data_IF_323384623410
#
_entry.id   IF_323384623410
#
_cell.length_a   1.000
_cell.length_b   1.000
_cell.length_c   1.000
_cell.angle_alpha   90.00
_cell.angle_beta   90.00
_cell.angle_gamma   90.00
#
_symmetry.space_group_name_H-M   'P 1'
#
loop_
_entity.id
_entity.type
_entity.pdbx_description
1 polymer ?
#
# COMPACT_ATOMS: atom_id res chain seq x y z
N UNK A 1 -0.28 -4.68 -15.21
CA UNK A 1 -1.51 -4.22 -14.10
C UNK A 1 -0.79 -4.96 -12.79
N UNK A 2 0.01 -4.26 -11.82
CA UNK A 2 0.77 -4.28 -10.71
C UNK A 2 0.35 -3.73 -9.41
N UNK A 3 0.64 -3.56 -8.01
CA UNK A 3 0.94 -2.95 -6.97
C UNK A 3 2.24 -2.08 -7.17
N UNK A 4 2.59 -0.89 -6.62
CA UNK A 4 3.42 -0.15 -6.54
C UNK A 4 3.78 -0.05 -4.70
N UNK A 5 5.26 0.03 -4.58
CA UNK A 5 5.36 0.26 -3.17
C UNK A 5 5.82 2.35 -3.35
N UNK A 6 5.83 3.24 -2.64
CA UNK A 6 6.37 4.37 -2.86
C UNK A 6 6.81 4.41 -2.36
N UNK A 7 7.92 6.00 -2.02
CA UNK A 7 8.74 6.62 -1.39
C UNK A 7 8.59 6.52 0.18
N UNK A 8 7.16 5.92 0.24
CA UNK A 8 7.19 5.86 1.75
C UNK A 8 6.73 5.08 2.47
N UNK A 9 7.40 4.34 2.07
CA UNK A 9 7.58 2.35 2.77
C UNK A 9 9.11 2.75 3.65
N UNK A 10 8.89 2.50 5.19
CA UNK A 10 9.67 2.13 5.92
C UNK A 10 10.34 1.33 6.12
N UNK A 11 10.63 0.18 5.64
CA UNK A 11 11.28 -1.10 5.61
C UNK A 11 10.75 -1.88 6.57
N UNK A 12 9.88 -2.08 7.00
CA UNK A 12 9.10 -3.05 8.15
C UNK A 12 9.21 -4.12 7.76
N UNK A 13 9.75 -4.73 6.69
CA UNK A 13 9.66 -6.24 5.90
C UNK A 13 8.07 -6.94 5.85
N UNK A 14 7.04 -6.39 6.65
CA UNK A 14 5.79 -7.14 6.66
C UNK A 14 4.88 -7.29 5.07
N UNK A 15 5.25 -6.33 4.45
CA UNK A 15 4.69 -7.38 3.14
C UNK A 15 5.33 -8.11 2.41
N UNK A 16 6.66 -8.20 2.86
CA UNK A 16 7.12 -9.40 1.51
C UNK A 16 6.76 -10.82 2.60
N UNK A 17 6.40 -10.90 3.24
CA UNK A 17 6.05 -12.09 4.43
C UNK A 17 4.95 -12.50 4.01
N UNK A 18 3.61 -11.81 3.03
CA UNK A 18 2.28 -11.80 3.11
C UNK A 18 1.85 -12.12 2.01
N UNK A 19 2.96 -11.80 0.63
CA UNK A 19 2.58 -11.90 -0.37
C UNK A 19 2.35 -13.36 -1.37
N UNK A 20 1.00 -13.47 -1.41
CA UNK A 20 1.23 -14.72 -2.00
C UNK A 20 2.15 -15.44 -3.34
N UNK A 21 2.28 -14.31 -4.04
CA UNK A 21 2.82 -14.51 -5.44
C UNK A 21 4.51 -14.30 -5.28
N UNK A 22 4.79 -14.19 -4.36
CA UNK A 22 6.34 -13.76 -4.03
C UNK A 22 6.99 -12.55 -4.66
N UNK A 23 5.74 -11.74 -5.13
CA UNK A 23 6.52 -10.38 -5.96
C UNK A 23 7.24 -9.40 -5.55
N UNK A 24 7.38 -9.18 -4.34
CA UNK A 24 7.40 -8.55 -3.19
C UNK A 24 9.86 -8.75 -2.66
N UNK A 25 9.88 -8.04 -2.72
CA UNK A 25 11.39 -8.42 -3.13
C UNK A 25 12.29 -6.89 -2.25
N UNK A 26 13.44 -6.90 -1.62
CA UNK A 26 14.28 -5.50 -1.20
C UNK A 26 14.88 -4.69 -2.43
N UNK A 27 14.87 -4.12 -2.29
CA UNK A 27 14.97 -2.77 -2.97
C UNK A 27 16.31 -2.02 -2.75
N UNK A 28 16.91 -0.58 -3.33
CA UNK A 28 18.18 0.33 -2.88
C UNK A 28 17.47 0.66 -2.05
N UNK A 29 15.91 1.53 -1.59
CA UNK A 29 15.97 2.17 -0.88
C UNK A 29 14.96 1.91 -0.02
N UNK A 30 13.79 0.68 -0.72
CA UNK A 30 12.30 0.75 -0.21
C UNK A 30 12.32 -0.78 -0.70
N UNK A 31 11.15 -1.15 -0.27
CA UNK A 31 10.63 -2.61 -0.76
C UNK A 31 10.21 -2.28 -2.16
N UNK A 32 10.37 -3.27 -3.03
CA UNK A 32 9.89 -3.14 -4.82
C UNK A 32 8.59 -4.37 -5.08
N UNK A 33 8.00 -4.04 -5.41
CA UNK A 33 6.71 -5.35 -6.50
C UNK A 33 7.38 -5.38 -8.18
N UNK A 34 7.40 -7.10 -8.17
CA UNK A 34 7.84 -7.30 -9.61
C UNK A 34 6.11 -7.41 -10.59
N UNK A 35 6.63 -6.30 -11.23
CA UNK A 35 4.91 -6.95 -12.06
C UNK A 35 4.75 -7.68 -12.96
N UNK A 36 6.01 -8.30 -13.25
CA UNK A 36 5.44 -9.54 -13.69
C UNK A 36 4.74 -10.99 -12.72
N UNK A 37 5.04 -10.68 -11.66
CA UNK A 37 4.60 -11.55 -10.49
C UNK A 37 3.57 -10.90 -9.45
N UNK A 38 3.09 -9.67 -9.80
CA UNK A 38 2.22 -9.67 -8.91
C UNK A 38 0.89 -9.83 -9.36
N UNK A 39 0.11 -10.48 -8.94
CA UNK A 39 -1.12 -11.28 -9.47
C UNK A 39 -2.67 -10.71 -8.79
N UNK A 40 -2.45 -9.58 -8.20
CA UNK A 40 -3.30 -8.74 -7.05
C UNK A 40 -3.68 -9.57 -5.99
N UNK A 41 -2.98 -10.59 -5.74
CA UNK A 41 -3.32 -11.68 -4.75
C UNK A 41 -4.69 -12.54 -4.97
N UNK A 42 -4.96 -12.58 -6.41
CA UNK A 42 -6.21 -13.36 -7.31
C UNK A 42 -5.85 -14.87 -7.07
N UNK A 43 -7.01 -15.75 -6.74
CA UNK A 43 -7.25 -16.87 -6.35
C UNK A 43 -6.49 -17.05 -4.75
N UNK A 44 -5.83 -15.76 -4.03
CA UNK A 44 -5.23 -16.69 -2.83
C UNK A 44 -6.20 -15.93 -1.89
N UNK A 45 -6.34 -14.76 -1.90
CA UNK A 45 -7.14 -13.47 -1.12
C UNK A 45 -7.93 -12.81 -2.15
N UNK A 46 -9.15 -12.19 -0.90
CA UNK A 46 -10.00 -10.85 -1.95
C UNK A 46 -9.54 -10.04 -1.56
N UNK A 47 -8.50 -9.72 -0.91
CA UNK A 47 -7.96 -8.16 -0.60
C UNK A 47 -6.45 -8.02 -0.56
N UNK A 48 -5.20 -7.04 -1.41
CA UNK A 48 -4.47 -7.15 -1.41
C UNK A 48 -3.66 -7.50 0.29
N UNK A 49 -3.05 -8.44 -0.20
CA UNK A 49 -2.01 -8.37 1.76
C UNK A 49 -1.33 -7.26 1.84
N UNK A 50 -0.74 -7.08 0.69
CA UNK A 50 0.81 -5.95 1.15
C UNK A 50 -0.03 -4.41 1.15
N UNK A 51 -0.69 -4.37 0.58
CA UNK A 51 -1.81 -3.15 1.74
C UNK A 51 -2.28 -3.07 2.72
N UNK A 52 -3.14 -4.75 3.21
CA UNK A 52 -3.91 -4.80 4.46
C UNK A 52 -2.58 -4.75 5.67
N UNK A 53 -1.66 -5.26 5.41
CA UNK A 53 -0.28 -5.10 6.45
C UNK A 53 0.64 -3.90 6.00
N UNK A 54 0.80 -3.26 5.31
CA UNK A 54 1.31 -1.75 5.31
C UNK A 54 0.70 -0.90 6.23
N UNK A 55 1.64 -0.26 7.06
CA UNK A 55 1.31 0.70 8.38
C UNK A 55 1.79 2.06 8.07
N UNK A 56 1.70 1.90 6.61
CA UNK A 56 1.49 3.45 6.06
C UNK A 56 0.75 3.88 5.17
N UNK A 57 -0.01 4.69 5.81
CA UNK A 57 -1.22 4.94 4.36
C UNK A 57 -0.13 5.66 3.38
N UNK A 58 -1.08 5.51 1.62
CA UNK A 58 -0.37 5.56 0.70
C UNK A 58 0.69 4.75 0.27
N UNK A 59 1.81 4.14 0.87
CA UNK A 59 2.90 3.60 0.95
C UNK A 59 2.48 2.66 -0.50
N UNK A 60 1.27 2.04 -0.69
CA UNK A 60 1.18 0.95 -1.63
C UNK A 60 -0.09 1.87 -2.77
N UNK A 61 0.41 1.62 -3.70
CA UNK A 61 -0.41 1.75 -4.86
C UNK A 61 -1.37 1.10 -5.61
N UNK A 62 -2.08 0.65 -6.42
CA UNK A 62 -2.84 0.17 -6.86
C UNK A 62 -2.44 0.23 -8.52
N UNK A 63 -2.90 -0.63 -9.96
CA UNK A 63 -2.53 -0.06 -10.79
C UNK A 63 -2.72 1.22 -11.70
N UNK A 64 -3.74 2.09 -10.98
CA UNK A 64 -4.26 3.61 -11.18
C UNK A 64 -3.38 4.37 -10.93
N UNK A 65 -2.83 4.23 -9.45
CA UNK A 65 -1.87 5.02 -8.77
C UNK A 65 -2.69 5.44 -7.54
N UNK A 66 -3.35 4.83 -7.00
CA UNK A 66 -4.35 5.02 -5.99
C UNK A 66 -4.02 4.09 -4.85
N UNK A 67 -4.54 5.03 -3.74
CA UNK A 67 -3.49 4.60 -2.49
C UNK A 67 -4.30 3.20 -2.15
N UNK A 68 -3.88 2.09 -1.80
CA UNK A 68 -4.69 1.41 -1.71
C UNK A 68 -5.45 1.45 0.15
N UNK A 69 -4.56 1.75 0.88
CA UNK A 69 -5.20 2.43 2.74
C UNK A 69 -4.75 3.87 1.69
N UNK A 70 -5.64 4.90 1.67
CA UNK A 70 -5.80 6.08 1.55
C UNK A 70 -5.66 6.89 2.74
N UNK A 71 -5.53 8.32 2.66
CA UNK A 71 -5.47 9.05 4.28
C UNK A 71 -6.29 8.69 5.12
N UNK A 72 -6.11 8.50 6.99
CA UNK A 72 -7.42 7.82 7.80
C UNK A 72 -8.06 6.77 7.57
N UNK A 73 -7.38 6.21 6.58
CA UNK A 73 -8.19 4.57 6.45
C UNK A 73 -7.65 3.74 7.69
N UNK A 74 -6.28 4.07 8.02
CA UNK A 74 -5.98 2.74 9.06
C UNK A 74 -6.87 3.27 10.50
N UNK A 75 -7.00 4.61 10.39
CA UNK A 75 -7.27 5.09 11.83
C UNK A 75 -8.71 5.67 12.05
N UNK A 76 -9.46 5.48 10.97
CA UNK A 76 -11.03 5.14 10.65
C UNK A 76 -11.47 6.99 10.84
N UNK A 77 -10.64 7.78 10.21
CA UNK A 77 -11.27 9.30 10.15
C UNK A 77 -11.42 8.91 8.81
N UNK A 78 -12.91 9.17 8.89
CA UNK A 78 -13.98 9.96 7.22
C UNK A 78 -13.19 10.54 6.54
N UNK A 79 -13.08 10.14 5.22
CA UNK A 79 -12.34 11.27 4.17
C UNK A 79 -13.20 12.65 4.39
N UNK A 80 -14.52 12.71 4.48
CA UNK A 80 -14.66 14.48 4.91
C UNK A 80 -14.41 15.36 5.82
N UNK A 81 -13.45 14.48 6.95
CA UNK A 81 -12.59 14.46 8.51
C UNK A 81 -11.35 14.81 7.55
N UNK A 82 -10.57 13.74 6.83
CA UNK A 82 -9.60 13.83 6.27
C UNK A 82 -9.21 15.88 5.52
N UNK A 83 -10.32 15.81 4.43
CA UNK A 83 -10.55 16.96 3.77
C UNK A 83 -10.38 18.16 4.09
N UNK A 84 -11.07 18.31 4.99
CA UNK A 84 -10.88 19.37 6.26
C UNK A 84 -10.05 19.50 7.08
N UNK A 85 -9.50 18.87 7.72
CA UNK A 85 -7.95 18.86 8.30
C UNK A 85 -7.14 19.05 7.25
N UNK A 86 -6.64 18.61 5.96
CA UNK A 86 -6.06 19.28 4.71
C UNK A 86 -6.35 20.91 4.61
N UNK A 87 -7.85 21.31 4.07
CA UNK A 87 -8.09 22.56 3.89
C UNK A 87 -7.91 23.40 5.16
N UNK A 88 -7.78 22.72 6.22
CA UNK A 88 -7.27 23.46 7.68
C UNK A 88 -5.42 23.52 7.56
N UNK A 89 -5.13 22.82 6.81
CA UNK A 89 -3.58 22.99 6.95
C UNK A 89 -2.90 22.28 8.04
N UNK A 90 -3.42 20.86 8.64
CA UNK A 90 -3.12 20.18 9.83
C UNK A 90 -2.40 19.09 9.30
N UNK A 91 -3.19 18.45 7.72
CA UNK A 91 -2.62 17.30 7.03
C UNK A 91 -1.97 18.14 5.40
#
# INVERSE_FOLDING_TARGET
>A
MSYEITNLCVNCHACMDVCPSEAISVGLSQFVINPKACNHCEGDYAHAQCGSICPVEGAILDEFGEAVNPAGSLTGIPPERVAQLVAEGIL
#
